data_IF_045793293593
#
_entry.id   IF_045793293593
#
_cell.length_a   1.000
_cell.length_b   1.000
_cell.length_c   1.000
_cell.angle_alpha   90.00
_cell.angle_beta   90.00
_cell.angle_gamma   90.00
#
_symmetry.space_group_name_H-M   'P 1'
#
loop_
_entity.id
_entity.type
_entity.pdbx_description
1 polymer ?
#
# COMPACT_ATOMS: atom_id res chain seq x y z
N UNK A 1 34.08 14.04 7.46
CA UNK A 1 33.46 13.77 6.21
C UNK A 1 32.25 12.58 6.68
N UNK A 2 30.66 13.20 7.28
CA UNK A 2 30.02 12.08 6.90
C UNK A 2 29.92 10.41 5.97
N UNK A 3 30.05 9.78 7.00
CA UNK A 3 30.29 8.40 6.25
C UNK A 3 28.78 7.69 5.18
N UNK A 4 28.88 7.67 4.41
CA UNK A 4 28.33 7.21 3.43
C UNK A 4 27.93 5.99 3.94
N UNK A 5 26.07 5.98 3.79
CA UNK A 5 25.10 5.12 4.47
C UNK A 5 25.32 3.78 3.64
N UNK A 6 26.07 2.07 3.57
CA UNK A 6 26.25 1.36 3.36
C UNK A 6 24.84 0.30 3.19
N UNK A 7 24.43 0.58 2.04
CA UNK A 7 23.22 -0.34 1.42
C UNK A 7 23.63 -1.87 1.83
N UNK A 8 24.38 -2.36 1.91
CA UNK A 8 24.34 -3.96 2.36
C UNK A 8 24.56 -4.20 3.97
N UNK A 9 25.43 -3.37 4.76
CA UNK A 9 25.20 -3.06 5.94
C UNK A 9 23.51 -2.70 6.56
N UNK A 10 22.87 -2.30 6.01
CA UNK A 10 21.36 -1.45 5.60
C UNK A 10 20.72 -2.59 5.64
N UNK A 11 21.09 -3.46 4.66
CA UNK A 11 20.10 -4.43 3.87
C UNK A 11 20.66 -5.84 5.70
N UNK A 12 21.48 -5.82 6.34
CA UNK A 12 22.28 -6.99 7.12
C UNK A 12 21.39 -6.30 8.33
N UNK A 13 20.95 -5.03 8.64
CA UNK A 13 20.10 -4.45 9.64
C UNK A 13 18.83 -5.29 9.75
N UNK A 14 18.05 -4.19 8.56
CA UNK A 14 16.66 -5.08 8.10
C UNK A 14 16.56 -6.57 8.29
N UNK A 15 17.19 -7.54 8.04
CA UNK A 15 17.23 -8.97 8.27
C UNK A 15 17.31 -9.18 9.51
N UNK A 16 18.13 -8.63 10.68
CA UNK A 16 18.46 -8.95 11.63
C UNK A 16 16.85 -8.35 12.74
N UNK A 17 16.04 -6.80 12.15
CA UNK A 17 15.32 -6.42 12.71
C UNK A 17 13.94 -7.38 12.84
N UNK A 18 13.80 -7.89 11.02
CA UNK A 18 12.80 -8.63 10.91
C UNK A 18 12.87 -9.91 11.62
N UNK A 19 13.50 -10.40 11.46
CA UNK A 19 14.04 -11.97 12.38
C UNK A 19 13.80 -11.67 14.17
N UNK A 20 14.34 -10.60 14.37
CA UNK A 20 15.02 -10.62 16.13
C UNK A 20 15.56 -11.39 16.40
N UNK A 21 16.24 -11.90 15.50
CA UNK A 21 17.26 -13.30 15.36
C UNK A 21 18.25 -13.06 14.60
N UNK A 22 19.78 -13.02 15.39
CA UNK A 22 20.77 -13.53 14.64
C UNK A 22 21.03 -14.33 13.40
N UNK A 23 21.00 -15.45 14.33
CA UNK A 23 20.80 -17.11 13.49
C UNK A 23 20.07 -16.78 12.42
N UNK A 24 18.83 -16.97 13.01
CA UNK A 24 17.91 -17.07 11.52
C UNK A 24 17.98 -15.83 10.45
N UNK A 25 18.47 -14.35 10.93
CA UNK A 25 18.77 -13.45 9.61
C UNK A 25 20.20 -13.90 8.92
N UNK A 26 21.29 -14.27 9.59
CA UNK A 26 22.29 -14.85 8.65
C UNK A 26 21.96 -16.30 8.18
N UNK A 27 21.08 -16.81 8.72
CA UNK A 27 20.77 -17.89 7.79
C UNK A 27 19.60 -17.45 6.33
N UNK A 28 18.76 -16.52 6.57
CA UNK A 28 18.29 -16.05 5.28
C UNK A 28 19.21 -15.63 4.46
N UNK A 29 20.09 -14.43 4.79
CA UNK A 29 21.49 -14.32 3.96
C UNK A 29 22.11 -14.61 3.69
N UNK A 30 22.65 -16.31 3.91
CA UNK A 30 23.39 -17.10 3.54
C UNK A 30 24.67 -16.81 4.29
N UNK A 31 24.84 -16.44 4.80
CA UNK A 31 25.69 -15.56 5.75
C UNK A 31 26.34 -16.29 6.96
N UNK A 32 27.66 -16.67 7.39
CA UNK A 32 28.07 -17.06 8.87
C UNK A 32 27.42 -16.21 10.02
N UNK A 33 26.60 -16.83 11.09
CA UNK A 33 25.90 -15.79 12.08
C UNK A 33 27.17 -14.64 12.72
N UNK A 34 28.44 -15.14 12.54
CA UNK A 34 29.37 -14.18 13.56
C UNK A 34 30.01 -13.35 12.42
N UNK A 35 29.83 -13.16 10.89
CA UNK A 35 30.20 -12.25 10.21
C UNK A 35 29.14 -11.29 10.29
N UNK A 36 27.70 -11.72 9.85
CA UNK A 36 26.65 -10.83 10.32
C UNK A 36 26.77 -10.23 11.72
N UNK A 37 26.91 -10.33 13.06
CA UNK A 37 27.05 -9.80 13.95
C UNK A 37 28.26 -8.79 13.92
N UNK A 38 29.41 -9.30 13.74
CA UNK A 38 30.67 -8.54 13.24
C UNK A 38 30.10 -6.85 12.05
N UNK A 39 29.21 -7.24 11.22
CA UNK A 39 28.81 -6.33 9.97
C UNK A 39 28.11 -5.08 10.93
N UNK A 40 27.25 -6.15 12.07
CA UNK A 40 26.19 -5.10 12.67
C UNK A 40 27.15 -4.11 13.47
N UNK A 41 27.91 -4.41 14.27
CA UNK A 41 28.98 -3.93 15.17
C UNK A 41 29.41 -3.00 14.54
N UNK A 42 30.23 -2.78 13.28
CA UNK A 42 30.64 -2.07 12.47
C UNK A 42 29.61 -1.08 11.89
N UNK A 43 28.39 -0.92 11.64
CA UNK A 43 27.53 -0.73 11.38
C UNK A 43 27.09 0.51 12.75
N UNK A 44 26.41 -0.16 13.59
CA UNK A 44 26.83 0.48 15.18
C UNK A 44 27.52 1.46 15.28
N UNK A 45 28.83 0.97 15.11
CA UNK A 45 30.29 2.08 15.66
C UNK A 45 30.35 3.23 14.45
N UNK A 46 29.90 3.07 13.23
CA UNK A 46 29.73 3.78 11.71
C UNK A 46 28.79 5.01 12.56
N UNK A 47 27.70 4.40 13.02
CA UNK A 47 26.62 5.35 13.33
C UNK A 47 26.31 5.94 14.62
N UNK A 48 27.52 5.57 15.43
CA UNK A 48 27.73 5.86 17.14
C UNK A 48 26.33 5.33 17.54
N UNK A 49 25.34 5.18 17.62
CA UNK A 49 24.78 4.65 18.17
C UNK A 49 24.41 2.97 18.31
N UNK A 50 23.66 2.51 19.00
CA UNK A 50 23.26 1.28 19.14
C UNK A 50 21.99 1.25 18.63
N UNK A 51 21.85 -0.23 18.23
CA UNK A 51 20.58 -0.55 17.02
C UNK A 51 19.90 -1.78 17.81
N UNK A 52 20.44 -2.50 18.31
CA UNK A 52 19.70 -3.72 19.11
C UNK A 52 20.28 -3.43 20.43
N UNK A 53 19.17 -4.17 21.41
CA UNK A 53 19.24 -4.45 22.78
C UNK A 53 19.66 -6.16 22.58
N UNK A 54 20.76 -6.68 23.24
CA UNK A 54 20.65 -8.05 23.79
C UNK A 54 20.90 -8.87 24.48
N UNK A 55 19.91 -9.26 25.18
CA UNK A 55 19.76 -9.88 26.65
C UNK A 55 19.79 -11.44 26.56
N UNK A 56 19.48 -12.14 27.43
CA UNK A 56 19.41 -13.41 27.80
C UNK A 56 17.92 -13.83 27.16
N UNK A 57 17.34 -13.08 27.43
CA UNK A 57 15.85 -13.54 26.46
C UNK A 57 15.30 -12.90 24.55
N UNK A 58 16.48 -12.40 24.28
CA UNK A 58 16.32 -12.03 22.97
C UNK A 58 17.34 -10.75 22.57
N UNK A 59 16.41 -10.19 21.04
CA UNK A 59 17.42 -9.76 20.46
C UNK A 59 16.16 -8.49 20.19
N UNK A 60 15.82 -7.40 20.61
CA UNK A 60 14.90 -5.79 20.42
C UNK A 60 15.73 -5.12 20.01
N UNK A 61 14.94 -4.11 18.92
CA UNK A 61 15.09 -2.66 18.43
C UNK A 61 15.69 -2.01 19.25
N UNK A 62 16.53 -0.87 19.61
CA UNK A 62 16.53 0.42 20.04
C UNK A 62 15.72 1.54 19.64
N UNK A 63 15.40 2.38 20.41
CA UNK A 63 14.58 3.42 19.45
C UNK A 63 15.52 4.45 18.27
N UNK A 64 16.75 4.04 18.49
CA UNK A 64 17.39 4.33 17.21
C UNK A 64 17.25 3.32 15.91
N UNK A 65 17.12 1.86 16.49
CA UNK A 65 17.03 0.92 15.10
C UNK A 65 15.85 0.61 15.09
N UNK A 66 14.66 1.15 15.73
CA UNK A 66 13.28 1.50 15.24
C UNK A 66 12.93 2.70 14.29
N UNK A 67 13.36 3.78 14.65
CA UNK A 67 14.17 4.90 13.65
C UNK A 67 14.26 4.06 12.25
N UNK A 68 15.76 3.90 12.15
CA UNK A 68 16.60 3.52 11.25
C UNK A 68 15.49 2.18 10.41
N UNK A 69 14.73 1.30 11.17
CA UNK A 69 13.94 0.21 10.60
C UNK A 69 12.87 0.85 9.55
N UNK A 70 12.30 1.90 10.06
CA UNK A 70 11.63 2.69 8.89
C UNK A 70 11.69 3.26 8.07
N UNK A 71 13.16 3.89 7.92
CA UNK A 71 13.85 4.37 6.96
C UNK A 71 13.98 3.36 6.22
N UNK A 72 14.62 2.32 6.30
CA UNK A 72 15.57 1.66 5.75
C UNK A 72 15.18 0.95 4.44
N UNK A 73 13.56 0.86 4.43
CA UNK A 73 12.94 -0.28 3.88
C UNK A 73 12.66 0.84 2.44
N UNK A 74 12.49 2.17 2.54
CA UNK A 74 12.52 3.13 1.73
C UNK A 74 13.76 3.52 0.86
N UNK A 75 14.60 3.56 1.53
CA UNK A 75 16.10 3.36 0.68
C UNK A 75 16.57 2.11 -0.09
N UNK A 76 16.54 0.63 0.62
CA UNK A 76 16.55 -0.73 -0.17
C UNK A 76 15.89 -0.66 -1.03
N UNK A 77 14.55 -0.14 -1.18
CA UNK A 77 13.39 -0.50 -2.40
C UNK A 77 14.08 0.68 -3.23
N UNK A 78 14.27 1.69 -3.24
CA UNK A 78 14.58 2.86 -3.90
C UNK A 78 15.91 1.96 -4.53
N UNK A 79 17.08 1.74 -4.05
CA UNK A 79 18.28 1.18 -4.46
C UNK A 79 17.61 0.10 -5.43
N UNK A 80 17.00 -0.59 -5.04
CA UNK A 80 16.18 -1.83 -6.06
C UNK A 80 16.08 -1.55 -7.13
N UNK A 81 14.82 0.01 -6.98
CA UNK A 81 14.49 0.53 -8.36
C UNK A 81 15.18 1.05 -9.39
N UNK A 82 16.40 1.84 -8.87
CA UNK A 82 17.65 2.78 -9.65
C UNK A 82 18.39 1.26 -10.40
N UNK A 83 18.38 -0.15 -9.90
CA UNK A 83 19.18 -1.15 -10.26
C UNK A 83 18.28 -1.70 -11.29
N UNK A 84 16.94 -2.00 -11.61
CA UNK A 84 16.09 -2.59 -12.34
C UNK A 84 16.06 -1.45 -13.44
N UNK A 85 15.70 -0.49 -13.47
CA UNK A 85 15.45 0.56 -14.53
C UNK A 85 17.00 0.68 -15.31
N UNK A 86 18.18 0.68 -14.91
CA UNK A 86 19.32 0.31 -15.28
C UNK A 86 19.42 -1.12 -16.24
N UNK A 87 19.03 -1.88 -15.44
CA UNK A 87 18.69 -3.35 -16.32
C UNK A 87 17.73 -3.35 -17.06
N UNK A 88 16.83 -2.68 -17.39
CA UNK A 88 15.59 -2.57 -18.70
C UNK A 88 16.16 -1.65 -19.50
N UNK A 89 16.99 -0.92 -19.40
CA UNK A 89 17.74 0.12 -19.98
C UNK A 89 18.76 -0.38 -21.10
N UNK A 90 19.22 -1.28 -20.10
CA UNK A 90 20.77 -1.73 -20.88
C UNK A 90 20.30 -2.81 -21.94
N UNK A 91 18.92 -3.53 -21.87
CA UNK A 91 18.27 -4.39 -22.69
C UNK A 91 17.48 -3.62 -23.62
N UNK A 92 17.76 -2.14 -23.63
CA UNK A 92 17.16 -1.82 -25.16
C UNK A 92 15.20 -1.44 -24.92
N UNK A 93 15.01 -2.32 -23.79
CA UNK A 93 13.53 -2.06 -23.65
C UNK A 93 13.46 -0.36 -23.14
N UNK A 94 11.91 -0.29 -23.61
CA UNK A 94 11.09 0.67 -22.86
C UNK A 94 9.85 0.03 -22.11
N UNK A 95 10.13 0.10 -20.94
CA UNK A 95 9.14 -0.52 -20.51
C UNK A 95 8.05 0.86 -19.68
N UNK A 96 7.21 0.53 -19.12
CA UNK A 96 5.92 1.58 -18.38
C UNK A 96 4.99 0.58 -17.68
N UNK A 97 5.32 0.44 -15.93
CA UNK A 97 4.46 0.05 -15.43
C UNK A 97 3.24 0.97 -14.91
N UNK A 98 1.77 0.67 -14.55
CA UNK A 98 0.81 1.11 -14.28
C UNK A 98 0.51 0.51 -12.84
N UNK A 99 0.33 0.97 -11.71
CA UNK A 99 -0.06 0.46 -10.56
C UNK A 99 -1.61 0.49 -10.93
N UNK A 100 -1.99 -0.29 -9.66
CA UNK A 100 -3.98 -0.19 -9.46
C UNK A 100 -4.45 -0.32 -8.61
N UNK A 101 -5.23 -0.23 -7.70
CA UNK A 101 -6.13 -0.94 -6.61
C UNK A 101 -7.13 -1.84 -6.92
N UNK A 102 -7.77 -2.55 -6.32
CA UNK A 102 -8.92 -3.43 -6.80
C UNK A 102 -10.30 -2.73 -6.72
N UNK A 103 -10.86 -2.93 -8.02
CA UNK A 103 -12.17 -1.83 -8.75
C UNK A 103 -11.77 -0.59 -9.44
N UNK A 104 -10.59 -0.60 -9.33
CA UNK A 104 -10.01 0.42 -10.15
C UNK A 104 -10.18 0.02 -11.79
N UNK A 105 -10.18 0.60 -13.16
CA UNK A 105 -9.67 0.51 -14.44
C UNK A 105 -9.28 1.51 -15.03
N UNK A 106 -8.18 0.67 -15.24
CA UNK A 106 -7.04 1.70 -15.61
C UNK A 106 -6.57 1.36 -17.49
N UNK A 107 -7.88 -0.03 -17.88
CA UNK A 107 -7.52 0.09 -19.04
C UNK A 107 -7.78 1.37 -20.70
N UNK A 108 -8.29 1.79 -20.12
CA UNK A 108 -8.44 2.76 -21.30
C UNK A 108 -7.52 3.86 -21.49
N UNK A 109 -7.00 4.22 -20.30
CA UNK A 109 -5.58 5.25 -19.83
C UNK A 109 -4.41 4.87 -20.36
N UNK A 110 -4.41 2.90 -20.23
CA UNK A 110 -3.25 1.92 -21.09
C UNK A 110 -3.90 1.63 -22.59
N UNK A 111 -4.54 1.89 -22.90
CA UNK A 111 -5.01 1.51 -24.19
C UNK A 111 -4.54 2.96 -24.99
N UNK A 112 -5.25 3.84 -24.82
CA UNK A 112 -5.05 5.38 -25.36
C UNK A 112 -3.18 5.49 -25.20
N UNK A 113 -2.52 5.37 -23.90
CA UNK A 113 -1.12 5.73 -23.83
C UNK A 113 -0.57 5.11 -24.96
N UNK A 114 -0.83 3.26 -25.02
CA UNK A 114 -0.05 2.74 -25.56
C UNK A 114 -0.07 2.79 -27.34
N UNK A 115 -1.88 3.30 -27.66
CA UNK A 115 -2.03 3.86 -29.18
C UNK A 115 -0.83 4.86 -29.64
N UNK A 116 -0.51 5.81 -28.51
CA UNK A 116 -0.04 7.10 -29.10
C UNK A 116 2.16 7.08 -28.73
N UNK A 117 2.22 5.80 -27.55
CA UNK A 117 3.65 5.16 -27.64
C UNK A 117 3.86 3.72 -27.85
N UNK A 118 3.58 3.44 -29.50
CA UNK A 118 3.76 1.72 -29.77
C UNK A 118 4.91 1.20 -29.46
N UNK A 119 6.17 2.13 -29.25
CA UNK A 119 7.50 1.35 -28.75
C UNK A 119 7.77 1.05 -27.29
N UNK A 120 6.73 1.47 -26.39
CA UNK A 120 6.65 1.22 -24.86
C UNK A 120 6.02 -0.30 -24.72
N UNK A 121 6.70 -1.25 -23.94
CA UNK A 121 5.94 -2.04 -23.48
C UNK A 121 5.25 -1.95 -22.28
N UNK A 122 3.69 -1.80 -21.96
CA UNK A 122 2.63 -1.54 -20.71
C UNK A 122 2.86 -2.86 -19.93
N UNK A 123 3.22 -2.69 -18.58
CA UNK A 123 2.65 -3.25 -17.93
C UNK A 123 1.75 -2.62 -16.93
N UNK A 124 0.88 -3.89 -16.59
CA UNK A 124 -0.41 -3.46 -15.20
C UNK A 124 -0.02 -4.26 -14.03
N UNK A 125 0.71 -3.43 -12.36
CA UNK A 125 0.37 -4.44 -11.12
C UNK A 125 -0.78 -3.97 -10.54
N UNK A 126 -0.83 -5.06 -9.99
CA UNK A 126 -2.12 -4.69 -9.08
C UNK A 126 -1.10 -4.57 -7.84
N UNK A 127 -2.05 -4.01 -6.90
CA UNK A 127 -1.69 -3.11 -5.65
C UNK A 127 -3.06 -3.29 -4.63
N UNK A 128 -2.38 -3.25 -2.98
CA UNK A 128 -3.18 -2.88 -2.10
C UNK A 128 -3.56 -1.88 -1.48
N UNK A 129 -3.80 -1.75 -0.33
CA UNK A 129 -4.07 -0.63 0.53
C UNK A 129 -2.50 -0.44 1.37
N UNK A 130 -2.01 -1.53 1.46
CA UNK A 130 -0.73 -1.20 2.44
C UNK A 130 0.64 -0.82 1.56
N UNK A 131 0.49 -1.40 -0.43
CA UNK A 131 1.45 -1.30 -0.61
C UNK A 131 1.00 -0.34 -2.15
N UNK A 132 0.27 0.48 -2.27
CA UNK A 132 -0.12 1.07 -3.38
C UNK A 132 0.85 2.28 -3.56
N UNK A 133 1.46 3.02 -2.34
CA UNK A 133 2.79 3.91 -2.63
C UNK A 133 4.09 3.17 -2.54
N UNK A 134 4.10 2.17 -1.54
CA UNK A 134 5.54 1.83 -1.96
C UNK A 134 5.50 1.26 -2.92
N UNK A 135 4.54 0.74 -4.04
CA UNK A 135 5.39 0.23 -5.20
C UNK A 135 5.66 1.69 -5.90
N UNK A 136 5.84 2.57 -6.27
CA UNK A 136 6.03 3.68 -6.83
C UNK A 136 7.64 3.72 -6.00
N UNK A 137 7.98 3.82 -4.98
CA UNK A 137 9.30 4.10 -4.14
C UNK A 137 10.07 2.70 -4.57
N UNK A 138 10.00 1.41 -4.66
CA UNK A 138 10.16 0.66 -4.82
C UNK A 138 10.50 0.48 -6.33
N UNK A 139 9.94 1.09 -7.29
CA UNK A 139 10.36 1.26 -8.53
C UNK A 139 9.37 0.38 -9.32
N UNK A 140 8.34 -0.91 -8.85
CA UNK A 140 8.12 -1.96 -9.37
C UNK A 140 6.58 -1.33 -10.10
N UNK A 141 6.52 0.30 -10.19
CA UNK A 141 5.23 1.09 -10.82
C UNK A 141 6.06 2.62 -11.43
N UNK A 142 5.72 2.64 -12.57
CA UNK A 142 6.30 4.15 -12.89
C UNK A 142 4.97 5.13 -12.53
N UNK A 143 3.63 4.92 -12.48
CA UNK A 143 2.90 5.69 -11.87
C UNK A 143 1.51 4.52 -11.23
N UNK A 144 0.91 5.02 -10.00
CA UNK A 144 -0.17 4.10 -9.41
C UNK A 144 -1.15 5.16 -9.23
N UNK A 145 -2.54 4.41 -9.43
CA UNK A 145 -3.90 4.78 -9.20
C UNK A 145 -3.98 4.43 -7.56
N UNK A 146 -3.98 5.56 -6.69
CA UNK A 146 -3.53 5.72 -5.40
C UNK A 146 -5.48 6.02 -4.65
N UNK A 147 -5.64 5.41 -3.87
CA UNK A 147 -6.99 5.71 -2.66
C UNK A 147 -6.36 6.55 -1.51
N UNK A 148 -6.58 7.53 -1.24
CA UNK A 148 -7.10 8.08 0.09
C UNK A 148 -7.66 7.18 1.07
N UNK A 149 -6.97 7.81 2.46
CA UNK A 149 -6.17 8.19 2.64
C UNK A 149 -4.29 7.88 2.16
N UNK A 150 -3.15 8.07 2.06
CA UNK A 150 -2.28 7.93 1.92
C UNK A 150 -1.00 9.05 1.98
N UNK A 151 -0.05 8.33 2.27
CA UNK A 151 1.12 9.62 2.92
C UNK A 151 1.35 10.16 1.74
N UNK A 152 1.63 10.98 1.24
CA UNK A 152 2.31 11.66 -0.15
C UNK A 152 3.41 12.16 0.06
N UNK A 153 4.42 12.04 1.50
CA UNK A 153 5.61 12.13 0.71
C UNK A 153 6.71 11.63 0.40
N UNK A 154 7.64 11.91 -0.47
CA UNK A 154 7.91 11.63 -1.79
C UNK A 154 7.68 11.95 -2.95
N UNK A 155 6.42 11.75 -2.89
CA UNK A 155 5.09 11.86 -4.42
C UNK A 155 4.90 13.18 -5.08
N UNK A 156 4.61 13.16 -6.56
CA UNK A 156 4.13 13.77 -7.00
C UNK A 156 2.99 13.16 -7.34
N UNK A 157 1.73 14.21 -7.11
CA UNK A 157 -0.21 13.45 -7.51
C UNK A 157 -0.52 14.58 -8.26
N UNK A 158 -1.50 13.71 -9.30
CA UNK A 158 -2.87 14.40 -9.40
C UNK A 158 -4.14 13.75 -9.23
N UNK A 159 -4.96 14.33 -9.11
CA UNK A 159 -6.32 14.13 -8.69
C UNK A 159 -7.27 13.60 -9.87
N UNK A 160 -7.62 12.70 -9.73
CA UNK A 160 -8.44 11.89 -11.11
C UNK A 160 -9.99 12.08 -10.77
N UNK A 161 -10.18 11.73 -9.35
CA UNK A 161 -11.64 11.64 -9.39
C UNK A 161 -11.79 11.16 -8.03
N UNK A 162 -13.17 11.54 -7.50
CA UNK A 162 -13.83 10.79 -5.97
C UNK A 162 -15.02 10.06 -6.46
N UNK A 163 -15.41 9.12 -5.31
CA UNK A 163 -16.56 8.17 -5.49
C UNK A 163 -17.19 8.12 -4.20
N UNK A 164 -17.96 7.93 -4.36
CA UNK A 164 -19.18 7.37 -2.76
C UNK A 164 -18.59 5.98 -2.10
N UNK A 165 -18.43 6.32 -0.90
CA UNK A 165 -18.40 4.81 0.06
C UNK A 165 -19.53 4.26 0.22
N UNK A 166 -19.40 2.42 0.47
CA UNK A 166 -20.67 1.81 0.62
C UNK A 166 -19.95 0.96 1.49
N UNK A 167 -20.87 0.85 2.41
CA UNK A 167 -20.88 -0.84 3.38
C UNK A 167 -21.09 -2.19 2.63
N UNK A 168 -20.29 -3.04 3.21
CA UNK A 168 -20.26 -4.39 2.45
C UNK A 168 -21.46 -5.34 3.71
N UNK A 169 -21.75 -5.76 3.65
CA UNK A 169 -22.82 -6.32 4.26
C UNK A 169 -23.10 -8.03 3.99
N UNK A 170 -23.58 -9.13 5.20
CA UNK A 170 -24.45 -10.06 4.96
C UNK A 170 -25.83 -9.74 3.93
N UNK A 171 -25.89 -10.64 3.37
CA UNK A 171 -27.38 -10.34 2.40
C UNK A 171 -28.68 -10.62 3.57
N UNK A 172 -28.56 -11.17 4.29
CA UNK A 172 -29.18 -11.47 5.63
C UNK A 172 -29.56 -10.14 6.98
N UNK A 173 -28.39 -9.05 6.59
CA UNK A 173 -28.03 -8.54 7.72
C UNK A 173 -29.20 -7.64 7.81
N UNK A 174 -29.73 -7.04 9.03
CA UNK A 174 -30.66 -6.00 9.07
C UNK A 174 -31.03 -5.03 8.34
N UNK A 175 -29.76 -4.34 8.18
CA UNK A 175 -29.57 -3.17 7.23
C UNK A 175 -29.52 -3.18 5.49
N UNK A 176 -29.19 -4.45 4.96
CA UNK A 176 -28.89 -4.86 3.32
C UNK A 176 -29.74 -4.23 2.62
N UNK A 177 -31.26 -4.24 3.00
CA UNK A 177 -32.00 -3.90 1.85
C UNK A 177 -32.48 -1.88 2.49
N UNK A 178 -31.39 -1.23 2.89
CA UNK A 178 -31.64 -0.10 3.51
C UNK A 178 -31.21 0.92 2.27
N UNK A 179 -31.87 2.22 1.62
CA UNK A 179 -30.98 2.48 0.39
C UNK A 179 -30.34 3.34 0.96
N UNK A 180 -29.54 3.76 2.03
CA UNK A 180 -28.33 4.12 2.44
C UNK A 180 -28.61 3.96 4.27
N UNK A 181 -27.33 4.25 4.72
CA UNK A 181 -26.93 4.01 6.76
C UNK A 181 -26.14 5.06 6.92
N UNK A 182 -25.87 5.28 8.18
CA UNK A 182 -25.38 6.52 8.92
C UNK A 182 -23.84 5.55 9.16
N UNK A 183 -22.68 6.06 9.18
CA UNK A 183 -21.63 5.62 10.16
C UNK A 183 -21.97 5.12 11.89
N UNK A 184 -22.77 5.48 12.42
CA UNK A 184 -23.64 5.61 13.80
C UNK A 184 -24.34 4.22 13.65
N UNK A 185 -24.96 3.74 12.58
CA UNK A 185 -26.31 2.92 12.48
C UNK A 185 -24.99 1.02 12.44
N UNK A 186 -23.57 1.64 12.25
CA UNK A 186 -22.54 0.49 11.95
C UNK A 186 -21.95 0.29 13.19
N UNK A 187 -22.52 1.21 14.39
CA UNK A 187 -21.52 1.45 15.55
C UNK A 187 -21.07 0.52 16.31
N UNK A 188 -22.03 -0.83 16.22
CA UNK A 188 -21.82 -2.05 16.93
C UNK A 188 -20.88 -2.97 16.17
N UNK A 189 -20.85 -2.91 14.78
CA UNK A 189 -20.05 -4.00 13.69
C UNK A 189 -18.80 -4.06 13.95
N UNK A 190 -18.56 -5.59 13.86
CA UNK A 190 -16.93 -5.78 13.55
C UNK A 190 -16.47 -4.82 12.01
N UNK A 191 -15.03 -4.17 11.98
CA UNK A 191 -14.49 -3.57 10.59
C UNK A 191 -13.34 -5.06 10.47
N UNK A 192 -13.51 -5.56 9.06
CA UNK A 192 -12.66 -6.54 8.90
C UNK A 192 -11.27 -5.62 8.29
N UNK A 193 -11.28 -4.52 7.98
CA UNK A 193 -9.77 -3.92 7.77
C UNK A 193 -9.44 -3.31 8.32
N UNK A 194 -8.20 -2.16 8.41
CA UNK A 194 -6.98 -1.44 9.17
C UNK A 194 -8.33 -0.44 9.52
N UNK A 195 -8.26 0.41 10.33
CA UNK A 195 -9.41 1.09 10.68
C UNK A 195 -8.55 2.59 10.05
N UNK A 196 -7.42 2.67 9.58
CA UNK A 196 -6.80 3.58 8.93
C UNK A 196 -6.98 3.52 7.55
N UNK A 197 -7.47 2.99 7.31
CA UNK A 197 -8.08 2.97 6.08
C UNK A 197 -10.03 3.90 5.55
N UNK A 198 -9.84 3.58 7.41
CA UNK A 198 -11.68 4.61 7.18
C UNK A 198 -11.37 4.81 8.44
N UNK A 199 -10.41 6.52 8.40
CA UNK A 199 -10.36 7.13 9.46
C UNK A 199 -11.13 7.71 10.84
N UNK A 200 -12.96 7.61 9.96
CA UNK A 200 -13.92 7.87 10.74
C UNK A 200 -14.67 7.11 11.88
N UNK A 201 -14.06 5.49 11.15
CA UNK A 201 -14.62 4.53 12.16
C UNK A 201 -13.84 4.71 13.84
N UNK A 202 -13.33 5.66 13.82
CA UNK A 202 -13.08 5.64 15.21
C UNK A 202 -13.56 6.12 16.41
N UNK A 203 -14.55 7.15 15.35
CA UNK A 203 -15.52 8.22 16.37
C UNK A 203 -16.59 7.71 16.56
N UNK A 204 -16.86 6.23 15.84
CA UNK A 204 -18.58 5.60 15.89
C UNK A 204 -17.93 4.48 16.78
N UNK A 205 -17.25 3.90 16.63
CA UNK A 205 -17.00 2.30 16.52
C UNK A 205 -16.98 1.58 18.19
N UNK A 206 -18.12 1.17 18.76
CA UNK A 206 -17.78 0.59 20.08
C UNK A 206 -16.65 -0.09 20.34
N UNK A 207 -16.37 -0.85 19.49
CA UNK A 207 -15.53 -1.84 19.60
C UNK A 207 -13.56 -0.88 20.04
N UNK A 208 -14.04 -0.04 19.57
CA UNK A 208 -12.12 0.52 19.40
C UNK A 208 -12.93 1.62 20.85
N UNK A 209 -13.65 1.76 21.71
CA UNK A 209 -13.83 2.21 22.91
C UNK A 209 -13.56 1.09 23.55
N UNK A 210 -13.49 -0.31 23.70
CA UNK A 210 -13.66 -1.15 25.00
C UNK A 210 -12.12 -1.75 24.44
N UNK A 211 -11.46 -1.69 23.25
CA UNK A 211 -10.31 -1.96 23.15
C UNK A 211 -8.77 -2.00 24.07
N UNK A 212 -8.65 -2.92 25.05
CA UNK A 212 -7.43 -3.15 25.45
C UNK A 212 -6.98 -4.54 25.27
N UNK A 213 -6.67 -4.66 24.81
CA UNK A 213 -5.93 -6.04 24.32
C UNK A 213 -6.55 -6.92 22.99
N UNK A 214 -6.00 -7.44 22.19
CA UNK A 214 -6.12 -7.88 20.88
C UNK A 214 -6.83 -7.70 19.68
N UNK A 215 -4.85 -7.27 18.86
CA UNK A 215 -5.85 -6.72 17.08
C UNK A 215 -6.03 -8.02 16.76
N UNK A 216 -7.35 -8.14 16.19
CA UNK A 216 -7.18 -9.37 15.40
C UNK A 216 -7.33 -8.82 14.26
N UNK A 217 -6.26 -9.51 13.72
CA UNK A 217 -5.43 -9.57 11.99
C UNK A 217 -6.37 -9.25 10.73
N UNK A 218 -6.52 -7.69 10.75
CA UNK A 218 -7.01 -7.40 9.05
C UNK A 218 -7.21 -7.78 8.53
N UNK A 219 -7.91 -7.89 7.40
CA UNK A 219 -7.69 -9.12 6.42
C UNK A 219 -7.26 -7.97 5.04
N UNK A 220 -6.52 -8.54 4.26
CA UNK A 220 -5.58 -7.84 3.43
C UNK A 220 -6.35 -7.76 2.03
N UNK A 221 -7.10 -8.52 1.53
CA UNK A 221 -7.83 -8.83 0.33
C UNK A 221 -9.18 -8.33 0.27
N UNK A 222 -9.33 -7.77 -0.66
CA UNK A 222 -11.05 -7.63 -0.97
C UNK A 222 -11.70 -9.19 -1.15
N UNK A 223 -11.21 -10.16 -1.31
CA UNK A 223 -11.37 -11.81 -1.55
C UNK A 223 -11.78 -12.07 -0.19
N UNK A 224 -10.82 -11.73 0.97
CA UNK A 224 -10.79 -12.55 2.06
C UNK A 224 -12.06 -11.43 3.10
N UNK A 225 -11.87 -10.53 2.52
CA UNK A 225 -13.36 -9.58 3.18
C UNK A 225 -14.71 -10.22 2.35
N UNK A 226 -14.68 -10.58 1.39
CA UNK A 226 -16.31 -11.36 0.93
C UNK A 226 -16.36 -12.09 1.75
N UNK A 227 -15.32 -13.77 1.84
CA UNK A 227 -15.74 -14.40 2.44
C UNK A 227 -16.00 -14.02 3.91
N UNK A 228 -15.28 -13.48 4.48
CA UNK A 228 -15.60 -13.40 5.94
C UNK A 228 -16.92 -12.60 6.46
N UNK A 229 -17.25 -11.17 5.43
CA UNK A 229 -18.54 -11.04 5.53
C UNK A 229 -19.43 -11.99 5.21
N UNK A 230 -19.50 -12.54 4.08
CA UNK A 230 -20.60 -13.42 3.56
C UNK A 230 -21.10 -14.50 4.83
N UNK A 231 -19.67 -15.09 5.74
CA UNK A 231 -20.42 -16.16 6.71
C UNK A 231 -20.64 -15.15 8.26
N UNK A 232 -20.94 -13.67 8.03
CA UNK A 232 -21.50 -12.96 8.87
C UNK A 232 -20.03 -12.23 10.21
N UNK A 233 -18.57 -12.71 9.79
CA UNK A 233 -17.76 -12.38 10.83
C UNK A 233 -17.59 -11.32 10.96
N UNK A 234 -18.21 -9.88 10.38
CA UNK A 234 -17.95 -8.24 10.34
C UNK A 234 -18.61 -7.73 9.04
N UNK A 235 -17.83 -6.47 8.66
CA UNK A 235 -18.17 -5.98 7.79
C UNK A 235 -16.76 -5.04 7.45
N UNK A 236 -16.86 -4.40 6.02
CA UNK A 236 -16.03 -3.67 5.31
C UNK A 236 -16.68 -2.66 4.61
N UNK A 237 -15.91 -1.38 4.32
CA UNK A 237 -16.23 -0.33 3.92
C UNK A 237 -15.48 0.04 3.01
N UNK A 238 -15.91 -0.14 1.34
CA UNK A 238 -14.96 0.10 0.56
C UNK A 238 -15.91 1.20 -0.64
N UNK A 239 -14.83 1.86 -1.37
CA UNK A 239 -15.14 2.40 -2.58
C UNK A 239 -16.27 1.60 -3.55
N UNK A 240 -17.14 2.65 -3.84
CA UNK A 240 -18.09 2.19 -4.65
C UNK A 240 -17.67 1.05 -6.14
N UNK A 241 -16.96 1.67 -7.09
CA UNK A 241 -15.84 1.15 -8.05
C UNK A 241 -15.56 -0.37 -7.36
N UNK A 242 -15.05 -0.69 -5.92
CA UNK A 242 -14.76 -1.94 -5.32
C UNK A 242 -16.27 -2.46 -5.65
N UNK A 243 -17.12 -2.24 -5.11
CA UNK A 243 -18.52 -2.82 -5.04
C UNK A 243 -18.91 -3.29 -6.17
N UNK A 244 -19.08 -2.65 -7.15
CA UNK A 244 -19.39 -2.71 -8.63
C UNK A 244 -18.52 -4.03 -9.48
N UNK A 245 -17.71 -3.60 -9.08
CA UNK A 245 -16.59 -4.96 -9.66
C UNK A 245 -16.50 -6.58 -8.39
N UNK A 246 -16.75 -6.49 -7.57
CA UNK A 246 -16.88 -7.58 -6.95
C UNK A 246 -18.58 -7.98 -5.94
N UNK A 247 -19.27 -7.93 -7.23
CA UNK A 247 -20.53 -8.58 -6.95
C UNK A 247 -20.72 -10.22 -6.42
N UNK A 248 -22.07 -10.43 -5.51
CA UNK A 248 -22.23 -11.99 -5.32
C UNK A 248 -23.15 -12.00 -4.48
N UNK A 249 -24.06 -13.05 -4.58
CA UNK A 249 -25.41 -12.77 -4.01
C UNK A 249 -25.31 -13.05 -2.71
N UNK A 250 -24.60 -13.48 -2.00
CA UNK A 250 -24.30 -13.14 -0.53
C UNK A 250 -23.88 -12.47 0.73
N UNK A 251 -23.61 -11.45 -0.38
CA UNK A 251 -23.17 -9.67 0.16
C UNK A 251 -24.04 -8.68 -0.38
N UNK A 252 -24.42 -7.75 0.62
CA UNK A 252 -24.81 -6.64 0.16
C UNK A 252 -23.83 -5.22 0.37
N UNK A 253 -24.20 -4.64 -1.05
CA UNK A 253 -23.33 -3.24 -0.51
C UNK A 253 -24.52 -2.01 -0.63
N UNK A 254 -24.32 -1.34 0.53
CA UNK A 254 -25.11 -0.30 1.12
C UNK A 254 -24.63 0.93 1.05
N UNK A 255 -24.92 2.37 0.39
CA UNK A 255 -24.41 3.25 0.71
C UNK A 255 -23.90 3.91 2.09
N UNK A 256 -23.22 4.44 2.76
CA UNK A 256 -22.65 5.04 3.90
C UNK A 256 -22.68 6.73 3.72
N UNK A 257 -23.92 7.30 3.80
CA UNK A 257 -24.54 8.58 3.50
C UNK A 257 -23.59 9.42 4.10
N UNK A 258 -23.19 9.69 5.16
CA UNK A 258 -22.70 10.55 5.89
C UNK A 258 -20.86 10.60 6.01
N UNK A 259 -20.15 9.54 5.03
CA UNK A 259 -19.03 9.40 4.73
C UNK A 259 -18.81 10.45 3.67
N UNK A 260 -17.61 11.14 3.55
CA UNK A 260 -16.92 12.14 2.47
C UNK A 260 -16.55 10.58 1.66
N UNK A 261 -16.39 11.40 0.31
CA UNK A 261 -16.50 10.44 -0.91
C UNK A 261 -14.76 9.86 -1.09
N UNK A 262 -14.37 8.67 -1.08
CA UNK A 262 -13.00 8.90 -1.47
C UNK A 262 -12.24 9.35 -2.69
N UNK A 263 -11.50 9.84 -2.55
CA UNK A 263 -10.52 10.59 -3.74
C UNK A 263 -9.74 9.54 -4.02
N UNK A 264 -9.47 9.41 -5.67
CA UNK A 264 -8.26 8.71 -6.52
C UNK A 264 -7.93 9.47 -6.91
N UNK A 265 -6.22 9.42 -6.76
CA UNK A 265 -5.43 10.09 -7.47
C UNK A 265 -4.31 9.47 -8.20
N UNK A 266 -3.69 9.62 -9.48
CA UNK A 266 -2.53 9.26 -9.89
C UNK A 266 -1.64 9.99 -8.94
N UNK A 267 -0.38 8.97 -8.69
CA UNK A 267 0.71 9.47 -7.65
C UNK A 267 2.45 8.50 -8.79
N UNK A 268 2.88 9.45 -8.81
CA UNK A 268 4.36 9.31 -9.39
C UNK A 268 5.78 9.74 -7.88
N UNK A 269 6.65 9.05 -8.06
CA UNK A 269 7.70 9.43 -7.35
C UNK A 269 8.29 10.94 -7.81
N UNK A 270 8.14 12.13 -6.90
CA UNK A 270 8.24 13.69 -7.00
C UNK A 270 9.99 13.78 -7.61
N UNK A 271 10.90 13.45 -7.43
CA UNK A 271 12.28 13.11 -7.86
C UNK A 271 12.28 12.93 -9.44
N UNK A 272 11.30 11.68 -10.06
CA UNK A 272 11.31 11.40 -10.99
C UNK A 272 11.17 12.03 -12.33
N UNK A 273 11.91 12.35 -13.20
CA UNK A 273 11.85 13.10 -14.34
C UNK A 273 11.62 11.95 -15.31
N UNK A 274 10.41 11.77 -16.05
CA UNK A 274 10.30 11.09 -17.62
C UNK A 274 9.08 11.37 -18.25
N UNK A 275 9.17 11.92 -19.60
CA UNK A 275 8.52 11.79 -20.49
C UNK A 275 7.27 11.18 -20.80
N UNK A 276 7.45 9.92 -20.71
CA UNK A 276 6.63 9.00 -20.38
C UNK A 276 5.55 9.35 -18.96
N UNK A 277 5.83 9.12 -18.03
CA UNK A 277 4.87 9.87 -16.86
C UNK A 277 4.02 11.22 -16.98
N UNK A 278 4.57 11.93 -17.79
CA UNK A 278 4.28 13.49 -17.82
C UNK A 278 2.83 12.73 -19.00
N UNK A 279 3.34 11.87 -19.89
CA UNK A 279 2.35 11.59 -20.69
C UNK A 279 1.52 11.18 -20.45
N UNK A 280 1.65 9.99 -19.84
CA UNK A 280 0.54 8.96 -18.97
C UNK A 280 0.06 9.63 -18.26
N UNK A 281 0.03 10.73 -17.62
CA UNK A 281 -0.56 11.72 -16.76
C UNK A 281 -1.81 12.50 -17.68
N UNK A 282 -1.33 13.24 -18.06
CA UNK A 282 -2.10 13.55 -19.30
C UNK A 282 -3.29 13.17 -19.77
N UNK A 283 -2.94 11.69 -20.41
CA UNK A 283 -3.73 10.35 -20.67
C UNK A 283 -4.51 10.17 -19.68
N UNK A 284 -4.28 10.24 -18.25
CA UNK A 284 -5.55 9.30 -17.21
C UNK A 284 -5.96 10.32 -17.43
N UNK A 285 -5.52 11.61 -16.97
CA UNK A 285 -6.74 13.00 -16.71
C UNK A 285 -7.51 12.85 -17.54
N UNK A 286 -7.18 13.01 -18.79
CA UNK A 286 -8.20 12.89 -20.39
C UNK A 286 -9.75 12.01 -20.20
N UNK A 287 -9.21 11.04 -19.80
CA UNK A 287 -9.12 9.73 -20.08
C UNK A 287 -10.77 9.76 -19.20
N UNK A 288 -10.28 9.95 -17.80
CA UNK A 288 -11.55 10.10 -16.82
C UNK A 288 -11.85 11.66 -16.96
N UNK A 289 -12.24 12.77 -17.17
CA UNK A 289 -13.05 13.85 -17.50
C UNK A 289 -13.81 13.85 -18.55
N UNK A 290 -13.35 13.00 -19.65
CA UNK A 290 -14.51 12.48 -20.60
C UNK A 290 -15.20 11.09 -20.53
N UNK A 291 -14.70 10.43 -19.70
CA UNK A 291 -15.28 9.08 -19.51
C UNK A 291 -16.78 9.40 -18.69
N UNK A 292 -16.73 10.28 -17.31
CA UNK A 292 -17.51 10.60 -16.71
C UNK A 292 -18.92 11.89 -17.52
N UNK A 293 -18.31 11.93 -18.41
CA UNK A 293 -20.13 12.72 -19.66
C UNK A 293 -20.86 11.89 -20.32
N UNK A 294 -20.28 10.45 -20.23
CA UNK A 294 -21.14 9.75 -20.95
C UNK A 294 -22.50 8.97 -19.86
N UNK A 295 -23.57 9.21 -19.91
CA UNK A 295 -24.84 8.76 -19.35
C UNK A 295 -24.52 7.54 -18.73
#
# INVERSE_FOLDING_TARGET
MDPDLDLRKLRYFVAVADELNFGRAAASLMIAQPVLSRQIRAFEDELGVQLFVRDTRGTELTEHGQLLYREAEGLLASAAAVRRRVAIAARGESVFTVGFMPGLTVTEAVRSFQRAHPDVTMQVTRTGWEDQVRVLHDGRADVSYLRRPFDPAGLATEPLFSEPRVVMLPADHALATADGVLMSDLAAEHLLQDPAAVPEWAAVAVEMRRRRGSARTASRTVEEKLELVAVGSGIAILPLSTARFYRRPDVRFVPVTDLPPTEVHLGWEKGRRSRLITAFVATARKVETGGRRAP
#
